data_IF_966084816028
#
_entry.id   IF_966084816028
#
_cell.length_a   1.000
_cell.length_b   1.000
_cell.length_c   1.000
_cell.angle_alpha   90.00
_cell.angle_beta   90.00
_cell.angle_gamma   90.00
#
_symmetry.space_group_name_H-M   'P 1'
#
loop_
_entity.id
_entity.type
_entity.pdbx_description
1 polymer ?
#
# COMPACT_ATOMS: atom_id res chain seq x y z
N UNK A 1 -8.72 19.13 13.53
CA UNK A 1 -8.77 18.65 13.86
C UNK A 1 -8.11 17.41 13.96
N UNK A 2 -8.09 17.98 14.49
CA UNK A 2 -8.81 17.08 14.78
C UNK A 2 -9.59 16.55 13.65
N UNK A 3 -10.43 15.71 13.65
CA UNK A 3 -10.81 15.33 12.16
C UNK A 3 -10.31 14.86 11.36
N UNK A 4 -8.89 14.10 11.13
CA UNK A 4 -8.65 13.42 10.19
C UNK A 4 -9.91 12.49 10.26
N UNK A 5 -9.95 11.76 8.56
CA UNK A 5 -10.57 10.66 8.53
C UNK A 5 -9.97 9.51 8.34
N UNK A 6 -9.76 8.72 9.26
CA UNK A 6 -9.15 7.56 8.91
C UNK A 6 -9.82 6.53 8.66
N UNK A 7 -9.40 5.70 7.39
CA UNK A 7 -10.03 4.15 7.33
C UNK A 7 -9.09 3.13 7.23
N UNK A 8 -9.22 1.84 7.98
CA UNK A 8 -8.75 0.72 8.10
C UNK A 8 -9.30 -0.17 6.55
N UNK A 9 -8.33 -0.78 5.91
CA UNK A 9 -8.79 -1.65 5.83
C UNK A 9 -7.37 -2.63 5.45
N UNK A 10 -8.42 -4.16 5.86
CA UNK A 10 -7.58 -5.31 5.90
C UNK A 10 -7.79 -6.43 4.85
N UNK A 11 -6.87 -7.35 3.93
CA UNK A 11 -6.89 -8.37 3.05
C UNK A 11 -7.98 -9.23 4.07
N UNK A 12 -8.88 -9.70 3.17
CA UNK A 12 -9.29 -10.91 3.28
C UNK A 12 -8.65 -12.15 2.75
N UNK A 13 -8.00 -12.98 3.79
CA UNK A 13 -7.13 -13.99 3.89
C UNK A 13 -7.32 -15.02 2.54
N UNK A 14 -8.48 -15.60 2.60
CA UNK A 14 -8.87 -16.54 1.34
C UNK A 14 -9.47 -16.44 0.23
N UNK A 15 -9.67 -14.92 0.10
CA UNK A 15 -10.70 -14.38 -1.25
C UNK A 15 -9.49 -13.65 -1.78
N UNK A 16 -8.54 -12.55 -1.50
CA UNK A 16 -7.58 -11.40 -1.58
C UNK A 16 -6.27 -12.65 -2.00
N UNK A 17 -5.72 -12.43 -3.77
CA UNK A 17 -4.38 -11.90 -3.97
C UNK A 17 -4.14 -10.41 -3.60
N UNK A 18 -3.01 -9.79 -4.03
CA UNK A 18 -2.77 -8.84 -3.54
C UNK A 18 -3.31 -8.61 -5.03
N UNK A 19 -3.39 -8.36 -6.19
CA UNK A 19 -4.15 -7.57 -6.97
C UNK A 19 -5.75 -7.63 -6.87
N UNK A 20 -6.49 -8.40 -6.39
CA UNK A 20 -7.98 -7.97 -5.88
C UNK A 20 -7.96 -7.47 -4.79
N UNK A 21 -7.32 -7.24 -3.70
CA UNK A 21 -7.13 -6.83 -2.62
C UNK A 21 -6.65 -5.26 -3.05
N UNK A 22 -5.91 -5.20 -4.02
CA UNK A 22 -5.28 -3.44 -4.52
C UNK A 22 -7.38 -3.08 -5.41
N UNK A 23 -7.23 -3.61 -5.90
CA UNK A 23 -8.91 -3.41 -7.06
C UNK A 23 -10.06 -3.31 -6.18
N UNK A 24 -10.48 -4.20 -5.40
CA UNK A 24 -11.85 -3.81 -4.71
C UNK A 24 -11.63 -3.35 -3.28
N UNK A 25 -10.56 -3.39 -2.73
CA UNK A 25 -10.54 -2.60 -1.31
C UNK A 25 -9.35 -1.23 -1.29
N UNK A 26 -8.11 -1.70 -1.91
CA UNK A 26 -6.75 -0.51 -1.60
C UNK A 26 -6.93 0.92 -2.65
N UNK A 27 -7.11 0.73 -3.57
CA UNK A 27 -7.12 1.55 -4.25
C UNK A 27 -8.65 2.09 -4.31
N UNK A 28 -9.95 1.84 -4.39
CA UNK A 28 -11.18 2.52 -3.98
C UNK A 28 -10.66 3.29 -2.74
N UNK A 29 -10.35 2.50 -1.49
CA UNK A 29 -10.33 3.43 -0.25
C UNK A 29 -9.81 4.51 -0.53
N UNK A 30 -8.67 4.64 -1.34
CA UNK A 30 -7.76 5.69 -1.25
C UNK A 30 -8.17 6.84 -2.74
N UNK A 31 -9.32 6.16 -3.44
CA UNK A 31 -9.64 7.21 -4.51
C UNK A 31 -11.06 8.14 -3.47
N UNK A 32 -11.44 7.37 -3.07
CA UNK A 32 -12.25 8.26 -1.95
C UNK A 32 -11.65 9.45 -1.16
N UNK A 33 -11.73 10.76 -1.49
CA UNK A 33 -11.13 11.68 -1.12
C UNK A 33 -11.90 11.94 0.64
N UNK A 34 -12.72 11.67 0.71
CA UNK A 34 -13.38 11.88 2.02
C UNK A 34 -12.58 10.99 3.09
N UNK A 35 -11.68 10.25 2.59
CA UNK A 35 -10.63 9.38 3.46
C UNK A 35 -9.25 10.38 3.48
N UNK A 36 -8.82 10.87 4.91
CA UNK A 36 -7.75 12.16 4.33
C UNK A 36 -6.52 11.05 4.69
N UNK A 37 -6.58 9.55 5.03
CA UNK A 37 -5.89 8.54 5.27
C UNK A 37 -6.41 7.10 5.18
N UNK A 38 -5.83 6.50 4.48
CA UNK A 38 -6.17 5.01 4.35
C UNK A 38 -4.93 3.87 4.88
N UNK A 39 -5.56 3.29 5.98
CA UNK A 39 -4.55 2.83 6.76
C UNK A 39 -4.55 1.22 6.41
N UNK A 40 -3.65 0.55 5.93
CA UNK A 40 -3.69 -0.71 5.79
C UNK A 40 -3.22 -1.92 7.09
N UNK A 41 -3.78 -2.78 7.53
CA UNK A 41 -4.01 -3.57 8.82
C UNK A 41 -3.45 -4.51 8.16
N UNK A 42 -2.52 -5.14 8.35
CA UNK A 42 -2.09 -6.76 8.22
C UNK A 42 -1.69 -7.11 9.87
N UNK A 43 -2.57 -7.89 10.12
CA UNK A 43 -2.39 -8.55 11.23
C UNK A 43 -2.46 -10.51 11.20
N UNK A 44 -1.52 -10.49 12.24
CA UNK A 44 -1.96 -11.95 12.63
C UNK A 44 -1.45 -13.21 11.57
N UNK A 45 -0.49 -12.70 10.15
CA UNK A 45 -0.62 -13.51 9.48
C UNK A 45 0.52 -13.55 8.84
N UNK A 46 1.53 -14.71 8.43
CA UNK A 46 2.72 -14.58 7.43
C UNK A 46 2.33 -15.11 6.14
N UNK A 47 1.70 -14.43 5.61
CA UNK A 47 1.15 -14.99 3.92
C UNK A 47 1.54 -14.00 3.09
N UNK A 48 1.72 -12.86 3.63
CA UNK A 48 1.77 -11.79 3.28
C UNK A 48 3.29 -12.23 2.12
N UNK A 49 3.24 -12.51 1.24
CA UNK A 49 4.96 -12.58 0.64
C UNK A 49 5.27 -11.52 -0.06
N UNK A 50 6.09 -11.31 -0.82
CA UNK A 50 6.48 -10.42 -1.28
C UNK A 50 5.83 -10.19 -3.13
N UNK A 51 5.43 -11.28 -3.03
CA UNK A 51 4.67 -11.05 -4.77
C UNK A 51 3.23 -10.46 -4.42
N UNK A 52 2.63 -10.98 -3.06
CA UNK A 52 1.33 -10.29 -2.51
C UNK A 52 1.56 -8.61 -2.33
N UNK A 53 2.29 -8.44 -1.87
CA UNK A 53 2.87 -6.81 -1.29
C UNK A 53 3.23 -6.26 -2.85
N UNK A 54 3.64 -6.77 -3.62
CA UNK A 54 4.23 -6.13 -4.65
C UNK A 54 3.07 -5.79 -5.97
N UNK A 55 2.11 -6.68 -5.72
CA UNK A 55 0.90 -6.70 -6.57
C UNK A 55 -0.07 -5.75 -5.44
N UNK A 56 -0.32 -5.63 -4.29
CA UNK A 56 -1.00 -4.90 -3.90
C UNK A 56 -0.35 -3.49 -3.90
N UNK A 57 0.63 -3.24 -3.48
CA UNK A 57 1.27 -1.73 -3.20
C UNK A 57 2.19 -1.22 -4.11
N UNK A 58 2.89 -1.67 -4.92
CA UNK A 58 3.60 -1.48 -6.11
C UNK A 58 2.33 -1.49 -7.10
N UNK A 59 1.59 -2.06 -7.72
CA UNK A 59 0.41 -1.77 -8.08
C UNK A 59 -0.20 -0.73 -8.16
N UNK A 60 -0.58 -0.05 -7.16
CA UNK A 60 -0.95 1.07 -6.60
C UNK A 60 -0.46 2.51 -7.76
N UNK A 61 0.83 2.20 -8.25
CA UNK A 61 1.48 3.13 -8.33
C UNK A 61 1.81 3.15 -10.03
N UNK A 62 1.89 1.59 -10.35
CA UNK A 62 2.12 0.85 -11.81
C UNK A 62 0.63 0.87 -12.27
N UNK A 63 -0.20 0.48 -11.85
CA UNK A 63 -1.52 0.38 -12.77
C UNK A 63 -2.68 1.54 -12.24
N UNK A 64 -2.50 1.99 -11.14
CA UNK A 64 -3.94 2.28 -10.64
C UNK A 64 -3.86 4.18 -10.68
N UNK A 65 -2.55 4.44 -11.29
CA UNK A 65 -2.21 5.88 -11.11
C UNK A 65 -1.75 6.71 -10.02
N UNK A 66 -1.23 6.12 -9.09
CA UNK A 66 -1.30 7.07 -7.42
C UNK A 66 0.36 7.30 -7.86
N UNK A 67 0.63 8.57 -7.45
CA UNK A 67 1.75 8.79 -6.83
C UNK A 67 2.83 8.23 -5.58
N UNK A 68 4.00 8.13 -5.71
CA UNK A 68 4.89 7.98 -4.27
C UNK A 68 4.22 8.86 -3.59
N UNK A 69 4.73 10.22 -3.94
CA UNK A 69 4.26 11.53 -2.96
C UNK A 69 2.67 11.34 -2.07
N UNK A 70 1.48 11.28 -2.93
CA UNK A 70 0.35 11.13 -3.07
C UNK A 70 0.39 9.75 -1.73
N UNK A 71 0.45 8.53 -1.99
CA UNK A 71 0.88 7.48 -1.13
C UNK A 71 1.76 7.89 0.13
N UNK A 72 2.53 8.81 -0.08
CA UNK A 72 3.45 8.89 1.15
C UNK A 72 2.17 9.68 2.32
N UNK A 73 1.70 10.55 1.84
CA UNK A 73 0.83 11.51 2.09
C UNK A 73 -0.43 10.50 3.08
N UNK A 74 -0.81 9.85 2.38
CA UNK A 74 -2.06 9.35 2.45
C UNK A 74 -2.34 8.09 3.00
N UNK A 75 -1.30 7.21 3.01
CA UNK A 75 -1.07 5.60 3.13
C UNK A 75 -0.21 5.42 4.07
N UNK A 76 -0.96 4.74 5.43
CA UNK A 76 -0.43 3.88 6.30
C UNK A 76 0.18 2.37 6.07
N UNK A 77 0.51 1.63 6.82
CA UNK A 77 0.22 0.32 6.79
C UNK A 77 0.78 -0.03 7.70
N UNK A 78 0.53 -1.12 8.64
CA UNK A 78 0.67 -1.72 9.74
C UNK A 78 0.95 -3.22 10.32
N UNK A 79 2.28 -3.85 11.03
CA UNK A 79 1.55 -5.51 11.30
C UNK A 79 1.87 -5.57 12.20
N UNK A 80 1.07 -6.11 12.98
CA UNK A 80 1.19 -6.13 14.57
C UNK A 80 1.94 -6.83 15.08
N UNK A 81 3.01 -7.57 14.74
CA UNK A 81 3.90 -8.55 15.07
C UNK A 81 5.21 -8.81 14.09
N UNK A 82 5.41 -8.70 12.85
CA UNK A 82 6.36 -8.25 12.07
C UNK A 82 6.74 -7.49 11.82
N UNK A 83 7.89 -6.58 12.06
CA UNK A 83 7.95 -5.07 11.32
C UNK A 83 8.61 -5.07 10.22
N UNK A 84 9.26 -6.45 9.91
CA UNK A 84 9.95 -6.88 8.45
C UNK A 84 8.82 -6.67 6.97
N UNK A 85 7.37 -7.03 7.14
CA UNK A 85 6.24 -6.62 6.27
C UNK A 85 6.33 -5.14 6.33
N UNK A 86 6.64 -4.32 7.04
CA UNK A 86 6.36 -3.07 6.94
C UNK A 86 7.38 -2.09 6.41
N UNK A 87 8.70 -3.08 6.22
CA UNK A 87 9.68 -2.27 5.84
C UNK A 87 9.69 -3.27 4.10
N UNK A 88 9.42 -4.01 3.89
CA UNK A 88 9.08 -4.62 2.74
C UNK A 88 8.08 -4.15 1.40
N UNK A 89 7.15 -3.51 2.47
CA UNK A 89 6.09 -2.75 1.68
C UNK A 89 6.61 -1.49 1.17
N UNK A 90 7.37 -1.02 2.18
CA UNK A 90 8.11 0.57 1.65
C UNK A 90 9.23 0.12 0.30
N UNK A 91 9.38 -0.68 0.70
CA UNK A 91 10.46 -0.73 -0.56
C UNK A 91 9.73 -1.30 -1.79
N UNK A 92 8.98 -2.28 -1.92
CA UNK A 92 7.95 -2.08 -2.73
C UNK A 92 7.73 -1.06 -3.84
N UNK A 93 6.80 -0.22 -2.94
CA UNK A 93 6.70 1.69 -3.40
C UNK A 93 7.78 2.28 -3.95
N UNK A 94 8.95 2.00 -3.25
CA UNK A 94 9.88 3.22 -3.98
C UNK A 94 10.40 2.44 -5.03
N UNK A 95 10.11 1.13 -5.38
CA UNK A 95 10.64 0.46 -6.29
C UNK A 95 10.02 0.86 -7.35
N UNK A 96 8.59 0.52 -7.33
CA UNK A 96 7.52 0.76 -8.32
C UNK A 96 7.99 2.38 -8.47
N UNK A 97 7.83 3.48 -7.93
CA UNK A 97 8.05 4.63 -7.84
C UNK A 97 9.32 5.01 -8.84
N UNK A 98 10.35 4.47 -8.81
CA UNK A 98 11.95 4.36 -9.85
C UNK A 98 11.14 4.02 -11.31
N UNK A 99 10.89 2.79 -10.71
CA UNK A 99 10.19 2.28 -12.09
C UNK A 99 9.51 3.50 -13.02
N UNK A 100 8.71 3.68 -12.56
CA UNK A 100 8.08 4.60 -13.63
C UNK A 100 8.68 6.49 -13.22
N UNK A 101 10.02 6.74 -13.22
CA UNK A 101 10.18 7.68 -13.18
C UNK A 101 10.01 9.17 -11.86
N UNK A 102 8.94 8.54 -11.34
CA UNK A 102 8.96 9.12 -9.92
C UNK A 102 9.90 9.92 -8.74
N UNK A 103 10.66 8.44 -8.94
CA UNK A 103 11.91 8.74 -8.02
C UNK A 103 13.63 8.89 -8.69
N UNK A 104 14.45 9.60 -8.47
CA UNK A 104 15.60 9.01 -9.01
C UNK A 104 15.85 7.38 -8.96
N UNK A 105 16.86 7.13 -9.63
CA UNK A 105 17.60 5.61 -9.68
C UNK A 105 18.85 6.66 -8.70
N UNK A 106 18.86 5.99 -7.15
CA UNK A 106 20.64 6.37 -6.87
C UNK A 106 21.08 5.51 -6.79
N UNK A 107 21.61 5.09 -7.25
CA UNK A 107 22.72 3.71 -7.67
C UNK A 107 23.66 4.16 -8.07
N UNK A 108 24.03 5.07 -6.85
CA UNK A 108 25.17 5.97 -7.49
C UNK A 108 26.75 5.55 -6.97
#
# INVERSE_FOLDING_TARGET
PYGRNEYDVTPEEYKNTGKAFRETLLAPALRDKSNDKVIVVLTGYNRYGRSFLDEAFGGLIRKEGFTYQELLERLEYKHDTVKSIVNLISERLVKAAKDLGQLPDEDI
#
